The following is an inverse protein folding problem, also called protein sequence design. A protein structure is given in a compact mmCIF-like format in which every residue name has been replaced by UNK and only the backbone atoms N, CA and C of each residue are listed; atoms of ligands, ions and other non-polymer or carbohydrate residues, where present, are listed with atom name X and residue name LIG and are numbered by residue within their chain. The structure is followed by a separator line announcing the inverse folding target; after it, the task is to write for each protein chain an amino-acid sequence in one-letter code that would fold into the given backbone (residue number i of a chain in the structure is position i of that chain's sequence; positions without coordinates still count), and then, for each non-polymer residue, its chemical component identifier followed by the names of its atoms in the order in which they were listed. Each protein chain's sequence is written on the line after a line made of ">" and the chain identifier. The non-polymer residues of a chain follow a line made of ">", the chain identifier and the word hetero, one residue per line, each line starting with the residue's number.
data_IF_159546291562
#
_entry.id   IF_159546291562
#
_cell.length_a   1.000
_cell.length_b   1.000
_cell.length_c   1.000
_cell.angle_alpha   90.00
_cell.angle_beta   90.00
_cell.angle_gamma   90.00
#
_symmetry.space_group_name_H-M   'P 1'
#
loop_
_entity.id
_entity.type
_entity.pdbx_description
1 polymer ?
#
# COMPACT_ATOMS: atom_id res chain seq x y z
N UNK A 1 36.45 47.22 56.60
CA UNK A 1 38.27 47.79 55.82
C UNK A 1 38.18 48.48 54.41
N UNK A 2 38.85 49.21 53.95
CA UNK A 2 38.56 50.55 53.06
C UNK A 2 38.41 49.67 51.77
N UNK A 3 37.32 50.15 50.67
CA UNK A 3 37.52 51.30 49.76
C UNK A 3 38.01 49.83 48.35
N UNK A 4 37.66 50.46 47.18
CA UNK A 4 37.28 51.36 46.32
C UNK A 4 36.54 50.44 44.84
N UNK A 5 35.72 51.10 44.06
CA UNK A 5 34.75 52.52 43.82
C UNK A 5 33.98 52.18 42.73
N UNK A 6 32.91 53.37 42.60
CA UNK A 6 31.58 53.52 41.52
C UNK A 6 31.48 52.85 40.30
N UNK A 7 30.60 52.35 39.49
CA UNK A 7 29.51 53.04 38.41
C UNK A 7 30.31 53.06 37.26
N UNK A 8 29.33 52.11 36.53
CA UNK A 8 28.42 52.47 35.42
C UNK A 8 27.70 51.65 35.03
N UNK A 9 26.40 51.77 34.90
CA UNK A 9 24.94 51.16 34.43
C UNK A 9 24.80 51.03 32.74
N UNK A 10 23.93 50.01 32.19
CA UNK A 10 23.29 50.09 31.73
C UNK A 10 22.01 49.09 31.78
N UNK A 11 20.83 49.45 31.49
CA UNK A 11 19.21 49.30 32.11
C UNK A 11 19.05 48.76 30.43
N UNK A 12 18.72 47.42 30.46
CA UNK A 12 18.18 46.55 29.11
C UNK A 12 16.88 45.97 29.73
N UNK A 13 15.52 46.48 29.49
CA UNK A 13 14.58 45.87 30.01
C UNK A 13 13.68 45.04 28.69
N UNK A 14 12.46 44.19 28.87
CA UNK A 14 12.14 43.45 27.85
C UNK A 14 12.43 42.22 27.25
N UNK A 15 11.69 41.37 26.61
CA UNK A 15 12.13 40.22 25.78
C UNK A 15 12.88 39.31 25.93
N UNK A 16 12.82 38.35 26.72
CA UNK A 16 12.67 37.01 27.02
C UNK A 16 12.61 36.23 25.92
N UNK A 17 12.95 35.96 24.70
CA UNK A 17 12.94 35.07 23.77
C UNK A 17 14.02 35.38 22.95
N UNK A 18 15.13 34.00 22.32
CA UNK A 18 16.26 33.75 21.55
C UNK A 18 16.88 34.30 22.56
N UNK A 19 18.47 33.27 22.94
CA UNK A 19 19.76 33.16 22.66
C UNK A 19 20.08 32.50 23.46
N UNK A 20 20.42 30.99 22.75
CA UNK A 20 21.54 30.00 23.54
C UNK A 20 21.68 29.02 22.32
N UNK A 21 23.26 28.56 21.84
CA UNK A 21 24.24 28.04 20.70
C UNK A 21 23.64 28.18 19.18
N UNK A 22 24.22 29.05 18.90
CA UNK A 22 25.09 28.50 17.62
C UNK A 22 26.18 28.47 17.94
N UNK A 23 27.08 27.83 17.28
CA UNK A 23 28.88 27.35 17.59
C UNK A 23 29.02 26.30 18.07
N UNK A 24 28.70 25.06 16.77
CA UNK A 24 29.85 24.16 16.67
C UNK A 24 29.94 23.30 15.72
N UNK A 25 30.12 23.74 14.75
CA UNK A 25 30.09 23.34 13.20
C UNK A 25 31.30 22.40 12.97
N UNK A 26 31.19 20.98 13.87
CA UNK A 26 32.17 19.60 13.13
C UNK A 26 31.35 18.72 12.27
N UNK A 27 32.55 18.51 11.23
CA UNK A 27 31.37 16.98 10.12
C UNK A 27 31.57 15.60 10.98
N UNK A 28 30.46 15.38 11.61
CA UNK A 28 30.87 13.81 11.54
C UNK A 28 29.50 13.45 10.96
N UNK A 29 29.86 12.92 10.13
CA UNK A 29 28.44 11.75 9.39
C UNK A 29 28.11 10.34 9.93
N UNK A 30 27.33 10.66 10.94
CA UNK A 30 26.65 9.32 11.42
C UNK A 30 26.38 8.03 10.17
N UNK A 31 27.28 7.09 10.46
CA UNK A 31 26.50 5.68 9.83
C UNK A 31 25.29 5.66 10.40
N UNK A 32 24.43 5.74 9.98
CA UNK A 32 22.68 5.27 10.41
C UNK A 32 22.93 3.58 10.21
N UNK A 33 23.36 2.83 10.75
CA UNK A 33 23.39 1.43 11.15
C UNK A 33 21.89 0.70 11.03
N UNK A 34 22.28 0.50 9.86
CA UNK A 34 20.92 -0.56 9.60
C UNK A 34 21.01 -1.81 10.78
N UNK A 35 20.28 -1.94 11.17
CA UNK A 35 19.99 -2.93 11.93
C UNK A 35 18.98 -3.79 11.45
N UNK A 36 19.64 -4.56 10.34
CA UNK A 36 19.81 -5.64 9.84
C UNK A 36 19.70 -7.49 10.96
N UNK A 37 18.72 -6.92 11.36
CA UNK A 37 18.44 -8.47 12.40
C UNK A 37 18.75 -9.59 11.25
N UNK A 38 19.44 -10.82 12.13
CA UNK A 38 19.51 -11.59 11.05
C UNK A 38 17.87 -12.38 10.61
N UNK A 39 18.05 -12.03 9.46
CA UNK A 39 17.09 -12.64 8.47
C UNK A 39 16.88 -14.20 8.30
N UNK A 40 16.10 -14.26 9.24
CA UNK A 40 15.33 -16.56 8.90
C UNK A 40 14.82 -16.56 7.66
N UNK A 41 16.04 -16.88 6.65
CA UNK A 41 15.68 -17.77 5.27
C UNK A 41 15.39 -19.09 5.74
N UNK A 42 14.41 -19.42 6.30
CA UNK A 42 14.33 -20.96 6.20
C UNK A 42 13.77 -21.33 4.49
N UNK A 43 14.42 -22.89 4.31
CA UNK A 43 13.48 -23.27 3.27
C UNK A 43 12.92 -24.60 3.26
N UNK A 44 11.90 -24.09 3.88
CA UNK A 44 10.55 -25.08 4.08
C UNK A 44 9.64 -23.97 3.70
N UNK A 45 9.52 -22.97 3.60
CA UNK A 45 8.58 -21.27 3.50
C UNK A 45 7.46 -21.91 3.17
N UNK A 46 6.55 -21.06 3.94
CA UNK A 46 4.75 -21.24 3.84
C UNK A 46 4.42 -20.30 1.92
N UNK A 47 5.51 -20.18 1.34
CA UNK A 47 4.93 -18.69 0.19
C UNK A 47 5.56 -19.78 -1.07
N UNK A 48 4.36 -20.38 -1.50
CA UNK A 48 4.76 -21.23 -3.05
C UNK A 48 4.69 -19.90 -4.28
N UNK A 49 3.66 -19.11 -3.89
CA UNK A 49 3.69 -18.10 -5.04
C UNK A 49 4.29 -17.09 -4.56
N UNK A 50 5.48 -16.94 -4.18
CA UNK A 50 6.58 -15.72 -4.27
C UNK A 50 8.14 -16.37 -4.94
N UNK A 51 8.03 -15.44 -5.70
CA UNK A 51 9.84 -15.99 -6.52
C UNK A 51 11.27 -15.94 -5.03
N UNK A 52 10.74 -14.56 -4.19
CA UNK A 52 11.70 -14.66 -3.07
C UNK A 52 10.85 -13.59 -2.57
N UNK A 53 11.43 -13.39 -0.63
CA UNK A 53 10.67 -13.31 0.36
C UNK A 53 11.92 -12.54 1.14
N UNK A 54 11.28 -11.59 2.14
CA UNK A 54 12.27 -10.78 3.12
C UNK A 54 11.55 -10.58 4.25
N UNK A 55 11.88 -10.74 5.33
CA UNK A 55 10.96 -10.34 6.29
C UNK A 55 12.07 -9.16 7.39
N UNK A 56 11.74 -7.93 7.27
CA UNK A 56 12.41 -7.39 8.05
C UNK A 56 11.89 -6.88 9.61
N UNK A 57 12.83 -6.61 10.15
CA UNK A 57 12.55 -6.23 11.80
C UNK A 57 11.65 -4.92 11.69
N UNK A 58 12.64 -4.00 11.29
CA UNK A 58 12.16 -2.35 11.23
C UNK A 58 12.67 -2.11 9.80
N UNK A 59 11.96 -0.97 9.14
CA UNK A 59 12.73 -0.43 7.85
C UNK A 59 11.83 0.86 8.09
N UNK A 60 12.40 2.26 7.05
CA UNK A 60 12.07 3.35 6.55
C UNK A 60 10.74 3.34 6.29
N UNK A 61 10.58 1.85 5.54
CA UNK A 61 9.34 2.31 4.66
C UNK A 61 9.67 0.74 3.89
N UNK A 62 9.04 0.28 3.37
CA UNK A 62 9.10 -1.24 2.39
C UNK A 62 8.93 -0.39 1.00
N UNK A 63 8.39 0.34 0.80
CA UNK A 63 8.01 0.71 -0.97
C UNK A 63 9.65 1.25 -0.63
N UNK A 64 10.07 2.31 0.22
CA UNK A 64 11.64 2.55 -0.30
C UNK A 64 12.62 1.72 -0.44
N UNK A 65 12.44 0.74 0.68
CA UNK A 65 13.72 -0.39 0.53
C UNK A 65 13.27 -1.18 -0.83
N UNK A 66 12.10 -1.21 -1.24
CA UNK A 66 12.37 -2.24 -2.49
C UNK A 66 12.59 -1.38 -3.39
N UNK A 67 12.31 -0.20 -3.86
CA UNK A 67 13.23 0.64 -5.05
C UNK A 67 14.10 0.77 -4.40
N UNK A 68 14.83 0.84 -3.55
CA UNK A 68 16.45 0.98 -3.92
C UNK A 68 16.53 -0.24 -3.87
N UNK A 69 16.44 -1.48 -3.51
CA UNK A 69 17.26 -3.31 -3.94
C UNK A 69 16.84 -2.94 -5.70
N UNK A 70 15.44 -2.69 -6.14
CA UNK A 70 15.53 -2.55 -7.62
C UNK A 70 16.49 -1.56 -8.47
N UNK A 71 16.81 -0.57 -7.61
CA UNK A 71 17.96 0.42 -8.82
C UNK A 71 18.97 -0.41 -8.43
N UNK A 72 19.71 -0.85 -7.08
CA UNK A 72 21.01 -1.06 -6.99
C UNK A 72 21.13 -2.76 -8.04
N UNK A 73 20.35 -3.40 -7.73
CA UNK A 73 20.32 -4.92 -8.39
C UNK A 73 20.56 -4.64 -10.06
N UNK A 74 19.31 -3.51 -10.75
CA UNK A 74 19.39 -3.22 -11.93
C UNK A 74 20.74 -2.42 -12.59
N UNK A 75 21.73 -1.87 -11.74
CA UNK A 75 22.64 -1.62 -11.78
C UNK A 75 24.07 -2.29 -12.06
N UNK A 76 24.09 -3.81 -11.59
CA UNK A 76 24.76 -4.58 -11.98
C UNK A 76 24.48 -5.54 -13.52
N UNK A 77 23.29 -4.85 -13.75
CA UNK A 77 23.00 -5.68 -15.07
C UNK A 77 23.49 -4.80 -16.23
N UNK A 78 23.80 -5.71 -17.09
CA UNK A 78 24.18 -5.49 -18.70
C UNK A 78 23.48 -4.45 -19.52
N UNK A 79 23.79 -3.77 -20.03
CA UNK A 79 22.78 -2.58 -21.45
C UNK A 79 22.48 -2.95 -22.09
N UNK A 80 22.87 -4.03 -22.49
CA UNK A 80 22.05 -4.98 -23.32
C UNK A 80 21.25 -6.04 -23.04
N UNK A 81 21.20 -6.24 -21.92
CA UNK A 81 20.42 -7.47 -21.44
C UNK A 81 18.66 -7.18 -21.64
N UNK A 82 18.25 -8.69 -21.96
CA UNK A 82 16.48 -8.69 -22.13
C UNK A 82 15.28 -8.76 -21.04
N UNK A 83 14.26 -8.37 -21.69
CA UNK A 83 13.40 -8.78 -20.97
C UNK A 83 13.30 -9.97 -19.87
N UNK A 84 13.90 -10.97 -20.41
CA UNK A 84 13.96 -12.10 -19.18
C UNK A 84 14.99 -12.37 -18.26
N UNK A 85 16.42 -11.15 -18.44
CA UNK A 85 17.34 -11.05 -17.72
C UNK A 85 16.77 -10.02 -16.36
N UNK A 86 15.59 -8.86 -16.65
CA UNK A 86 14.96 -8.31 -16.20
C UNK A 86 14.40 -8.72 -14.99
N UNK A 87 13.38 -9.61 -15.76
CA UNK A 87 12.67 -10.65 -14.85
C UNK A 87 13.37 -11.76 -13.68
N UNK A 88 14.44 -12.12 -14.24
CA UNK A 88 15.41 -13.13 -13.06
C UNK A 88 16.02 -11.89 -12.45
N UNK A 89 16.35 -10.65 -12.44
CA UNK A 89 16.32 -9.56 -11.18
C UNK A 89 15.43 -9.74 -10.32
N UNK A 90 14.21 -9.32 -11.00
CA UNK A 90 13.17 -9.00 -9.83
C UNK A 90 12.99 -10.75 -9.06
N UNK A 91 12.85 -11.87 -9.47
CA UNK A 91 12.93 -12.88 -8.92
C UNK A 91 13.45 -13.41 -7.53
N UNK A 92 14.88 -13.04 -8.19
CA UNK A 92 16.46 -12.96 -7.27
C UNK A 92 15.96 -11.92 -5.78
N UNK A 93 15.43 -11.01 -6.33
CA UNK A 93 15.48 -9.58 -5.48
C UNK A 93 15.68 -9.75 -4.12
N UNK A 94 14.64 -10.33 -3.25
CA UNK A 94 15.32 -10.44 -1.66
C UNK A 94 15.69 -11.90 -1.38
N UNK A 95 16.05 -12.89 -2.13
CA UNK A 95 16.74 -14.02 -2.55
C UNK A 95 17.74 -14.20 -1.49
N UNK A 96 18.27 -15.64 -1.40
CA UNK A 96 20.02 -15.88 -1.03
C UNK A 96 20.51 -16.05 -2.08
N UNK A 97 21.76 -15.60 -2.49
CA UNK A 97 22.58 -15.44 -3.39
C UNK A 97 22.74 -17.15 -3.81
N UNK A 98 22.44 -18.15 -5.32
CA UNK A 98 22.52 -19.39 -5.24
C UNK A 98 21.22 -20.41 -4.78
N UNK A 99 20.10 -19.41 -4.60
CA UNK A 99 19.02 -20.42 -4.10
C UNK A 99 17.54 -19.42 -5.57
N UNK A 100 17.84 -20.40 -6.49
CA UNK A 100 16.50 -20.16 -7.33
C UNK A 100 15.61 -21.02 -7.06
N UNK A 101 14.50 -20.83 -6.96
CA UNK A 101 13.57 -21.32 -7.00
C UNK A 101 12.94 -21.29 -8.86
N UNK A 102 12.82 -22.73 -9.94
CA UNK A 102 12.46 -22.70 -10.97
C UNK A 102 10.58 -22.19 -10.61
N UNK A 103 10.56 -21.17 -10.64
CA UNK A 103 8.60 -20.75 -10.88
C UNK A 103 8.99 -20.81 -12.36
N UNK A 104 7.93 -20.67 -12.89
CA UNK A 104 7.58 -21.24 -14.25
C UNK A 104 8.42 -19.98 -15.05
N UNK A 105 8.89 -20.39 -15.97
CA UNK A 105 9.64 -19.33 -16.62
C UNK A 105 8.81 -17.96 -17.22
N UNK A 106 7.89 -18.85 -18.02
CA UNK A 106 6.35 -17.66 -18.39
C UNK A 106 5.88 -16.87 -17.21
N UNK A 107 5.44 -17.47 -15.65
CA UNK A 107 4.88 -16.21 -15.44
C UNK A 107 5.58 -14.87 -14.93
N UNK A 108 4.88 -13.84 -14.52
CA UNK A 108 5.11 -12.36 -14.31
C UNK A 108 6.04 -12.48 -12.61
N UNK A 109 7.39 -12.66 -12.68
CA UNK A 109 8.17 -12.41 -11.13
C UNK A 109 7.45 -11.62 -9.84
N UNK A 110 7.55 -12.16 -8.75
CA UNK A 110 7.15 -11.58 -7.76
C UNK A 110 7.82 -11.79 -6.48
N UNK A 111 8.45 -11.00 -6.40
CA UNK A 111 9.29 -10.90 -4.88
C UNK A 111 8.25 -9.76 -4.09
N UNK A 112 8.46 -10.07 -2.91
CA UNK A 112 7.97 -9.13 -1.72
C UNK A 112 8.98 -9.01 -0.30
N UNK A 113 8.95 -7.60 0.10
CA UNK A 113 9.76 -7.37 1.02
C UNK A 113 8.43 -6.96 2.09
N UNK A 114 8.91 -7.55 3.54
CA UNK A 114 7.45 -7.63 4.57
C UNK A 114 8.37 -6.81 5.64
N UNK A 115 7.77 -6.36 6.20
CA UNK A 115 8.07 -5.47 7.48
C UNK A 115 7.58 -5.48 8.79
N UNK A 116 7.69 -6.18 9.99
CA UNK A 116 7.30 -6.26 11.33
C UNK A 116 7.02 -4.57 11.76
N UNK A 117 7.98 -3.71 11.68
CA UNK A 117 7.52 -2.25 11.68
C UNK A 117 7.96 -0.88 10.39
N UNK A 118 7.06 -0.14 10.29
CA UNK A 118 7.74 1.04 9.51
C UNK A 118 8.14 2.25 10.16
N UNK A 119 9.12 2.87 10.37
CA UNK A 119 9.67 3.95 11.05
C UNK A 119 8.92 5.53 10.05
N UNK A 120 9.18 5.40 9.09
CA UNK A 120 8.67 6.46 8.36
C UNK A 120 7.77 5.49 6.94
N UNK A 121 7.06 5.52 7.88
CA UNK A 121 5.73 4.51 6.91
C UNK A 121 4.82 5.33 5.60
N UNK A 122 4.88 5.23 4.22
CA UNK A 122 4.46 6.07 3.06
C UNK A 122 2.93 5.48 2.50
N UNK A 123 1.99 6.34 2.58
CA UNK A 123 0.71 6.44 2.13
C UNK A 123 0.96 7.09 0.62
N UNK A 124 -0.19 7.12 0.11
CA UNK A 124 -0.55 7.48 -1.00
C UNK A 124 -0.61 9.61 -0.68
N UNK A 125 -0.24 10.50 -1.48
CA UNK A 125 -0.19 11.97 -1.15
C UNK A 125 0.06 12.07 0.28
N UNK A 126 1.49 11.64 0.00
CA UNK A 126 2.04 11.81 1.90
C UNK A 126 1.90 11.89 2.74
N UNK A 127 0.93 11.03 3.07
CA UNK A 127 0.09 10.71 4.16
C UNK A 127 1.00 9.55 4.72
N UNK A 128 1.38 9.95 6.39
CA UNK A 128 2.04 8.93 7.17
C UNK A 128 1.26 7.33 7.30
N UNK A 129 1.76 6.25 7.17
CA UNK A 129 1.47 4.69 7.46
C UNK A 129 2.26 5.08 8.89
N UNK A 130 1.38 4.23 10.16
CA UNK A 130 2.53 3.98 11.47
C UNK A 130 1.48 2.44 11.73
N UNK A 131 2.25 1.56 12.40
CA UNK A 131 2.09 0.37 13.11
C UNK A 131 3.04 0.32 14.34
N UNK A 132 2.65 -0.85 15.05
CA UNK A 132 3.45 -1.74 15.82
C UNK A 132 4.14 -3.39 15.48
N UNK A 133 4.91 -3.28 15.32
CA UNK A 133 5.19 -5.24 15.13
C UNK A 133 3.92 -6.19 15.43
N UNK A 134 3.51 -6.89 14.84
CA UNK A 134 2.49 -8.13 14.95
C UNK A 134 1.11 -7.45 14.53
N UNK A 135 0.64 -6.12 14.86
CA UNK A 135 -0.39 -5.44 14.33
C UNK A 135 -1.28 -5.26 12.83
N UNK A 136 -0.18 -4.64 12.24
CA UNK A 136 -0.41 -4.70 10.68
C UNK A 136 0.11 -5.53 9.97
N UNK A 137 -0.28 -5.93 8.38
CA UNK A 137 0.54 -6.57 7.54
C UNK A 137 0.74 -5.48 6.62
N UNK A 138 2.12 -5.59 6.42
CA UNK A 138 2.99 -4.44 5.69
C UNK A 138 3.62 -5.29 4.74
N UNK A 139 3.53 -4.70 3.49
CA UNK A 139 4.25 -5.47 2.42
C UNK A 139 4.86 -4.92 1.55
N UNK A 140 5.65 -4.89 0.54
CA UNK A 140 5.81 -4.18 -0.87
C UNK A 140 6.89 -5.31 -1.88
N UNK A 141 5.21 -6.07 -3.06
CA UNK A 141 5.30 -6.63 -4.03
C UNK A 141 6.02 -5.77 -5.05
N UNK A 142 7.40 -6.71 -5.31
CA UNK A 142 7.77 -6.27 -6.33
C UNK A 142 7.38 -7.26 -7.90
N UNK A 143 7.15 -6.69 -8.77
CA UNK A 143 6.56 -7.20 -10.48
C UNK A 143 7.75 -6.77 -11.34
N UNK A 144 7.47 -7.13 -12.48
CA UNK A 144 8.00 -6.93 -14.06
C UNK A 144 6.43 -6.82 -14.83
N UNK A 145 6.24 -6.26 -15.37
CA UNK A 145 5.30 -6.08 -16.19
C UNK A 145 5.25 -5.26 -17.62
N UNK A 146 5.11 -5.48 -19.18
CA UNK A 146 5.15 -4.72 -19.85
C UNK A 146 4.79 -3.21 -19.92
N UNK A 147 5.22 -2.33 -19.88
CA UNK A 147 5.58 -0.73 -19.38
C UNK A 147 3.96 0.01 -20.52
N UNK A 148 3.74 -1.13 -21.99
CA UNK A 148 2.25 -1.07 -22.34
C UNK A 148 1.02 -0.70 -21.39
N UNK A 149 1.38 -1.61 -20.34
CA UNK A 149 0.38 -0.84 -19.17
C UNK A 149 0.10 0.12 -18.51
N UNK A 150 1.37 1.08 -18.73
CA UNK A 150 1.81 2.01 -17.77
C UNK A 150 1.00 3.17 -19.10
N UNK A 151 0.87 3.01 -20.04
CA UNK A 151 0.41 3.93 -21.66
C UNK A 151 -1.05 3.83 -21.67
N UNK A 152 -2.08 4.69 -22.24
CA UNK A 152 -2.90 5.22 -22.43
C UNK A 152 -4.44 4.93 -21.53
N UNK A 153 -3.38 5.64 -20.60
CA UNK A 153 -4.42 5.90 -18.64
C UNK A 153 -4.76 4.38 -18.14
N UNK A 154 -4.38 3.18 -19.03
CA UNK A 154 -4.38 2.02 -17.97
C UNK A 154 -4.12 1.97 -16.99
N UNK A 155 -3.08 2.42 -16.12
CA UNK A 155 -1.92 2.26 -15.40
C UNK A 155 -2.78 2.44 -13.95
N UNK A 156 -4.39 2.98 -13.89
CA UNK A 156 -5.15 2.67 -12.21
C UNK A 156 -5.54 1.66 -12.34
N UNK A 157 -5.99 0.33 -13.39
CA UNK A 157 -6.24 -0.54 -13.14
C UNK A 157 -4.64 -1.88 -12.55
N UNK A 158 -4.03 -1.12 -12.10
CA UNK A 158 -2.32 -1.39 -11.77
C UNK A 158 -3.22 -1.41 -10.07
N UNK A 159 -3.24 -0.36 -9.41
CA UNK A 159 -3.84 -0.54 -7.85
C UNK A 159 -5.19 -0.85 -7.81
N UNK A 160 -6.40 -1.04 -9.03
CA UNK A 160 -7.57 -1.88 -8.50
C UNK A 160 -6.58 -3.62 -8.31
N UNK A 161 -6.36 -4.02 -8.95
CA UNK A 161 -6.11 -5.28 -9.13
C UNK A 161 -5.28 -5.65 -7.90
N UNK A 162 -4.26 -4.45 -6.80
CA UNK A 162 -3.55 -4.65 -6.04
C UNK A 162 -4.35 -4.94 -4.50
N UNK A 163 -5.81 -3.82 -5.15
CA UNK A 163 -6.73 -3.93 -4.10
C UNK A 163 -7.65 -5.13 -4.15
N UNK A 164 -7.96 -5.40 -5.03
CA UNK A 164 -8.62 -7.23 -5.03
C UNK A 164 -7.97 -8.26 -4.65
N UNK A 165 -6.41 -8.22 -5.05
CA UNK A 165 -5.37 -8.92 -4.56
C UNK A 165 -5.86 -8.73 -2.86
N UNK A 166 -5.25 -8.05 -2.58
CA UNK A 166 -5.59 -7.68 -1.11
C UNK A 166 -7.04 -8.34 -0.58
N UNK A 167 -8.23 -8.15 -1.26
CA UNK A 167 -9.63 -8.61 -0.40
C UNK A 167 -9.42 -9.98 -0.69
N UNK A 168 -9.43 -10.73 -2.30
CA UNK A 168 -9.39 -12.29 -2.13
C UNK A 168 -8.20 -13.13 -1.15
N UNK A 169 -6.96 -12.40 -0.65
CA UNK A 169 -6.26 -12.51 0.21
C UNK A 169 -6.84 -13.12 1.18
N UNK A 170 -7.10 -12.07 1.97
CA UNK A 170 -7.96 -12.11 3.42
C UNK A 170 -9.51 -13.44 3.34
N UNK A 171 -9.84 -13.19 2.35
CA UNK A 171 -11.03 -13.89 2.13
C UNK A 171 -10.40 -15.44 1.90
N UNK A 172 -9.45 -15.65 1.25
CA UNK A 172 -9.00 -17.20 0.70
C UNK A 172 -8.02 -17.19 2.57
N UNK A 173 -7.49 -16.66 3.08
CA UNK A 173 -6.84 -16.65 4.21
C UNK A 173 -7.82 -17.00 5.38
N UNK A 174 -9.16 -16.33 5.13
CA UNK A 174 -10.19 -16.63 6.39
C UNK A 174 -10.52 -17.87 6.27
N UNK A 175 -11.18 -18.44 4.55
CA UNK A 175 -11.55 -19.73 4.49
C UNK A 175 -10.73 -20.97 5.27
N UNK A 176 -9.45 -20.73 4.51
CA UNK A 176 -8.12 -21.66 4.61
C UNK A 176 -8.02 -21.84 6.31
N UNK A 177 -7.96 -20.81 6.89
CA UNK A 177 -7.59 -21.06 8.29
C UNK A 177 -8.84 -21.15 9.42
N UNK A 178 -10.24 -20.91 9.00
CA UNK A 178 -11.18 -21.54 9.91
C UNK A 178 -12.01 -20.33 10.55
N UNK A 179 -11.36 -18.96 9.77
CA UNK A 179 -11.44 -17.67 10.52
C UNK A 179 -13.67 -17.30 10.60
N UNK A 180 -13.94 -17.81 11.88
CA UNK A 180 -15.32 -17.84 11.73
C UNK A 180 -15.53 -15.94 12.13
N UNK A 181 -15.90 -15.23 10.89
CA UNK A 181 -16.34 -13.97 10.71
C UNK A 181 -17.65 -13.91 11.03
N UNK A 182 -18.52 -13.02 12.07
CA UNK A 182 -19.86 -12.71 12.30
C UNK A 182 -20.53 -12.35 11.02
N UNK A 183 -19.99 -12.30 9.91
CA UNK A 183 -20.54 -12.04 8.62
C UNK A 183 -21.11 -12.89 8.10
N UNK A 184 -20.73 -14.73 8.67
CA UNK A 184 -21.69 -15.59 8.52
C UNK A 184 -22.98 -15.75 8.89
N UNK A 185 -23.49 -14.93 9.44
CA UNK A 185 -24.82 -14.86 10.16
C UNK A 185 -25.41 -13.39 8.91
N UNK A 186 -26.65 -14.14 8.04
CA UNK A 186 -27.43 -13.77 6.87
C UNK A 186 -27.35 -12.11 7.23
N UNK A 187 -27.53 -11.45 7.17
CA UNK A 187 -27.73 -9.65 6.84
C UNK A 187 -29.11 -9.76 7.76
N UNK A 188 -29.65 -9.39 8.93
CA UNK A 188 -30.94 -8.76 9.71
C UNK A 188 -30.64 -7.49 9.89
N UNK A 189 -30.27 -6.44 8.90
CA UNK A 189 -30.77 -5.25 8.52
C UNK A 189 -31.63 -4.80 7.65
N UNK A 190 -32.81 -4.38 7.28
CA UNK A 190 -33.36 -4.35 6.20
C UNK A 190 -32.72 -3.27 4.95
N UNK A 191 -32.75 -3.66 3.78
CA UNK A 191 -32.07 -2.89 2.60
C UNK A 191 -32.08 -1.74 2.50
N UNK A 192 -31.42 -0.81 3.05
CA UNK A 192 -31.40 0.81 2.93
C UNK A 192 -31.28 1.06 1.41
N UNK A 193 -32.39 1.22 0.68
CA UNK A 193 -32.30 1.99 -0.51
C UNK A 193 -31.95 1.01 -1.32
N UNK A 194 -32.90 0.38 -2.58
CA UNK A 194 -32.38 0.28 -3.72
C UNK A 194 -31.45 0.05 -4.39
N UNK A 195 -30.48 -0.44 -4.56
CA UNK A 195 -28.82 0.27 -4.75
C UNK A 195 -27.94 -0.12 -4.39
N UNK A 196 -28.09 0.35 -3.09
CA UNK A 196 -27.25 -0.21 -1.68
C UNK A 196 -27.12 -1.81 -1.39
N UNK A 197 -26.04 -2.52 -2.07
CA UNK A 197 -25.43 -3.95 -1.66
C UNK A 197 -25.05 -3.37 -0.64
N UNK A 198 -24.97 -4.77 0.71
CA UNK A 198 -24.95 -4.81 2.21
C UNK A 198 -23.50 -4.90 2.15
N UNK A 199 -22.53 -3.74 2.31
CA UNK A 199 -20.62 -4.09 2.09
C UNK A 199 -20.51 -4.04 3.57
N UNK A 200 -20.96 -5.19 4.61
CA UNK A 200 -20.41 -4.91 5.55
C UNK A 200 -19.17 -5.96 5.36
N UNK A 201 -19.07 -6.84 4.10
CA UNK A 201 -18.03 -7.26 4.10
C UNK A 201 -16.47 -6.42 3.41
N UNK A 202 -15.74 -6.72 3.21
CA UNK A 202 -14.51 -6.62 2.48
C UNK A 202 -15.03 -6.34 1.13
N UNK A 203 -14.29 -4.57 0.53
CA UNK A 203 -14.93 -4.11 -0.41
C UNK A 203 -13.49 -3.15 -0.40
N UNK A 204 -13.66 -2.36 -2.09
CA UNK A 204 -12.63 -1.48 -2.24
C UNK A 204 -13.52 0.13 -2.54
N UNK A 205 -12.73 0.69 -1.24
CA UNK A 205 -12.86 2.51 -1.83
C UNK A 205 -12.22 2.74 -2.28
N UNK A 206 -12.44 3.31 -3.61
CA UNK A 206 -11.70 4.35 -4.73
C UNK A 206 -10.68 5.22 -4.60
N UNK A 207 -9.74 5.56 -4.48
CA UNK A 207 -8.93 4.78 -5.31
C UNK A 207 -7.96 4.13 -5.22
N UNK A 208 -8.01 3.43 -3.62
CA UNK A 208 -7.04 2.42 -3.40
C UNK A 208 -6.95 1.81 -1.93
N UNK A 209 -8.43 1.90 -1.40
CA UNK A 209 -8.38 1.56 -0.01
C UNK A 209 -9.21 0.49 0.10
N UNK A 210 -8.72 -0.55 1.24
CA UNK A 210 -9.51 -1.59 1.50
C UNK A 210 -10.36 -1.34 2.60
N UNK A 211 -11.75 -1.76 2.68
CA UNK A 211 -12.47 -1.39 4.04
C UNK A 211 -13.50 -2.64 4.12
N UNK A 212 -13.77 -2.93 5.66
CA UNK A 212 -14.51 -3.73 5.84
C UNK A 212 -15.43 -3.39 7.05
N UNK A 213 -16.50 -3.43 7.14
CA UNK A 213 -17.51 -3.04 7.68
C UNK A 213 -17.59 -1.51 7.65
N UNK A 214 -18.14 -1.24 6.11
CA UNK A 214 -17.77 0.62 5.94
C UNK A 214 -16.77 1.03 6.18
N UNK A 215 -15.85 0.40 6.65
CA UNK A 215 -14.62 1.32 7.49
C UNK A 215 -13.06 0.59 6.84
N UNK A 216 -12.23 1.49 6.96
CA UNK A 216 -10.98 1.75 6.49
C UNK A 216 -10.08 0.26 7.30
N UNK A 217 -10.08 -0.58 6.53
CA UNK A 217 -9.12 -1.97 6.93
C UNK A 217 -7.52 -1.34 6.25
N UNK A 218 -7.38 -1.13 5.56
CA UNK A 218 -5.91 -0.73 4.97
C UNK A 218 -5.90 0.45 3.55
N UNK A 219 -4.41 0.30 2.61
CA UNK A 219 -4.74 1.05 1.74
C UNK A 219 -3.25 0.59 0.82
N UNK A 220 -3.28 0.86 -0.85
CA UNK A 220 -2.37 0.15 -1.34
C UNK A 220 -1.68 2.12 -1.91
N UNK A 221 -0.69 1.79 -2.05
CA UNK A 221 0.33 2.46 -2.71
C UNK A 221 1.15 1.59 -3.52
N UNK A 222 0.68 1.68 -5.22
CA UNK A 222 1.93 1.26 -6.00
C UNK A 222 2.72 2.43 -6.66
N UNK A 223 3.95 2.40 -6.95
CA UNK A 223 4.82 3.28 -7.23
C UNK A 223 5.79 2.91 -8.78
N UNK A 224 6.29 3.85 -9.69
CA UNK A 224 7.05 3.03 -10.40
C UNK A 224 8.62 2.82 -10.17
N UNK A 225 9.19 2.04 -9.97
CA UNK A 225 10.54 1.99 -9.41
C UNK A 225 11.68 2.08 -10.68
N UNK A 226 11.22 1.53 -11.63
CA UNK A 226 12.25 1.70 -12.69
C UNK A 226 11.53 1.14 -14.47
N UNK A 227 12.07 1.81 -15.38
CA UNK A 227 12.20 1.04 -16.63
C UNK A 227 13.63 0.81 -17.59
N UNK A 228 13.49 -0.54 -18.21
CA UNK A 228 14.25 -1.04 -18.77
C UNK A 228 13.52 -1.47 -20.41
N UNK A 229 13.99 -1.47 -21.32
CA UNK A 229 13.56 -1.69 -22.69
C UNK A 229 11.71 -1.65 -22.49
N UNK A 230 10.98 -2.16 -22.57
CA UNK A 230 9.39 -2.34 -22.40
C UNK A 230 9.00 -2.85 -21.40
N UNK A 231 10.22 -3.27 -20.53
CA UNK A 231 9.64 -3.66 -19.23
C UNK A 231 9.40 -2.48 -18.00
N UNK A 232 8.73 -2.53 -17.32
CA UNK A 232 8.12 -1.85 -16.17
C UNK A 232 8.31 -2.26 -15.09
N UNK A 233 8.99 -1.85 -14.23
CA UNK A 233 9.13 -2.78 -12.43
C UNK A 233 8.03 -1.62 -11.45
N UNK A 234 6.89 -2.47 -11.22
CA UNK A 234 6.46 -1.87 -10.41
C UNK A 234 6.36 -2.17 -9.01
N UNK A 235 6.38 -1.45 -7.73
CA UNK A 235 6.21 -1.57 -6.50
C UNK A 235 4.97 -1.42 -5.68
N UNK A 236 4.28 -2.42 -5.42
CA UNK A 236 2.95 -2.31 -4.29
C UNK A 236 2.62 -2.20 -3.12
N UNK A 237 3.17 -1.69 -2.82
CA UNK A 237 3.10 -1.36 -1.07
C UNK A 237 1.72 -1.48 -1.02
N UNK A 238 1.39 -2.33 -0.01
CA UNK A 238 -0.14 -2.94 0.82
C UNK A 238 0.13 -3.05 2.16
N UNK A 239 -0.58 -2.18 3.36
CA UNK A 239 -0.76 -2.30 4.15
C UNK A 239 -2.18 -2.40 4.94
N UNK A 240 -2.63 -2.97 6.03
CA UNK A 240 -3.81 -3.67 6.41
C UNK A 240 -3.73 -3.79 8.10
N UNK A 241 -4.60 -3.42 8.50
CA UNK A 241 -4.71 -3.33 10.02
C UNK A 241 -5.20 -4.70 9.90
N UNK A 242 -4.48 -5.83 10.68
CA UNK A 242 -4.72 -6.77 11.54
C UNK A 242 -5.13 -7.06 12.85
N UNK A 243 -4.40 -6.69 14.06
CA UNK A 243 -4.74 -6.21 15.32
C UNK A 243 -4.65 -5.18 16.00
N UNK A 244 -4.25 -4.53 15.08
CA UNK A 244 -4.26 -2.77 15.76
C UNK A 244 -5.55 -2.30 16.48
N UNK A 245 -5.65 -2.12 18.02
CA UNK A 245 -6.75 -2.02 19.09
C UNK A 245 -7.55 -0.81 18.50
N UNK A 246 -8.97 -0.85 18.62
CA UNK A 246 -9.83 0.25 18.39
C UNK A 246 -9.00 1.69 18.55
N UNK A 247 -8.64 1.87 19.78
CA UNK A 247 -8.02 3.10 20.63
C UNK A 247 -6.80 3.66 20.38
N UNK A 248 -6.23 2.65 19.52
CA UNK A 248 -4.76 3.46 18.47
C UNK A 248 -4.60 3.36 17.06
N UNK A 249 -6.33 3.20 16.66
CA UNK A 249 -6.77 3.31 15.36
C UNK A 249 -6.38 4.75 14.50
N UNK A 250 -5.72 5.36 13.72
CA UNK A 250 -5.54 6.70 13.41
C UNK A 250 -6.87 7.60 12.82
N UNK A 251 -7.74 7.38 12.76
CA UNK A 251 -9.11 8.00 12.82
C UNK A 251 -10.26 6.94 12.97
N UNK A 252 -11.23 7.46 13.04
CA UNK A 252 -12.93 7.08 13.39
C UNK A 252 -13.20 6.02 12.43
N UNK A 253 -12.92 6.60 11.29
CA UNK A 253 -13.22 5.65 10.49
C UNK A 253 -12.32 4.15 9.50
N UNK A 254 -11.25 4.25 10.60
CA UNK A 254 -10.54 3.20 10.39
C UNK A 254 -11.25 2.00 11.41
N UNK A 255 -10.23 0.95 11.02
CA UNK A 255 -11.03 0.11 11.57
C UNK A 255 -9.46 -0.95 11.22
N UNK A 256 -9.67 -2.64 11.91
CA UNK A 256 -8.91 -3.78 11.94
C UNK A 256 -9.26 -5.11 12.25
N UNK A 257 -8.78 -6.37 11.15
CA UNK A 257 -9.63 -7.39 11.55
C UNK A 257 -10.21 -8.21 12.52
N UNK A 258 -9.62 -7.89 13.77
CA UNK A 258 -9.93 -8.33 14.80
C UNK A 258 -11.23 -8.08 15.54
N UNK A 259 -11.43 -6.53 14.90
CA UNK A 259 -12.63 -6.25 15.28
C UNK A 259 -13.69 -6.37 15.07
N UNK A 260 -13.66 -7.42 13.67
CA UNK A 260 -15.05 -7.78 13.04
C UNK A 260 -14.74 -9.92 13.08
N UNK A 261 -13.88 -10.41 14.61
CA UNK A 261 -14.53 -11.38 15.16
C UNK A 261 -15.04 -11.36 16.34
N UNK A 262 -15.04 -12.64 16.77
CA UNK A 262 -16.14 -12.92 17.74
C UNK A 262 -15.17 -13.02 19.13
N UNK A 263 -13.90 -13.74 19.13
CA UNK A 263 -13.17 -13.20 19.79
C UNK A 263 -11.63 -12.94 18.82
N UNK A 264 -10.93 -12.42 19.38
CA UNK A 264 -9.48 -12.62 18.99
C UNK A 264 -8.62 -13.66 18.83
N UNK A 265 -9.06 -14.62 19.68
CA UNK A 265 -8.46 -15.96 19.87
C UNK A 265 -9.06 -16.83 18.71
N UNK A 266 -9.97 -16.52 18.37
CA UNK A 266 -10.53 -16.73 16.83
C UNK A 266 -9.60 -16.74 15.12
N UNK A 267 -9.20 -15.74 15.55
CA UNK A 267 -7.75 -15.37 14.59
C UNK A 267 -6.64 -16.14 14.92
N UNK A 268 -6.09 -17.13 13.95
CA UNK A 268 -4.44 -17.51 14.17
C UNK A 268 -2.96 -16.72 14.33
N UNK A 269 -2.28 -16.67 14.97
CA UNK A 269 -1.31 -16.45 14.89
C UNK A 269 -0.81 -15.35 14.35
N UNK A 270 -0.36 -13.93 14.31
CA UNK A 270 -0.09 -13.38 13.07
C UNK A 270 0.88 -13.48 12.23
N UNK A 271 2.15 -14.34 12.69
CA UNK A 271 2.52 -14.27 11.59
C UNK A 271 2.25 -15.15 10.32
N UNK A 272 1.27 -16.89 11.17
CA UNK A 272 0.02 -17.32 10.20
C UNK A 272 -0.54 -16.35 9.25
N UNK A 273 -1.41 -15.73 9.89
CA UNK A 273 -2.34 -14.88 9.03
C UNK A 273 -1.50 -13.86 7.99
N UNK A 274 -0.25 -13.54 8.64
CA UNK A 274 0.59 -12.73 7.71
C UNK A 274 0.93 -13.59 6.54
N UNK A 275 1.56 -14.42 6.57
CA UNK A 275 2.33 -15.21 5.87
C UNK A 275 1.26 -15.99 4.67
N UNK A 276 -0.01 -16.46 5.33
CA UNK A 276 -1.23 -16.76 4.36
C UNK A 276 -1.60 -15.44 3.44
N UNK A 277 -2.01 -14.38 4.67
CA UNK A 277 -2.36 -12.90 3.53
C UNK A 277 -1.13 -12.69 2.15
N UNK A 278 0.20 -12.68 2.63
CA UNK A 278 1.15 -12.52 1.46
C UNK A 278 1.32 -13.62 0.65
N UNK A 279 1.12 -14.40 0.89
CA UNK A 279 0.86 -15.73 -0.47
C UNK A 279 -0.46 -15.47 -1.01
N UNK A 280 -1.60 -15.37 -0.66
CA UNK A 280 -2.79 -14.76 -1.64
C UNK A 280 -2.44 -13.36 -2.22
N UNK A 281 -1.88 -12.26 -1.50
CA UNK A 281 -1.91 -11.68 -2.20
C UNK A 281 -0.86 -11.75 -3.75
N UNK A 282 -0.07 -12.80 -3.61
CA UNK A 282 1.26 -12.60 -4.60
C UNK A 282 0.45 -14.25 -5.87
N UNK A 283 -0.27 -14.54 -5.06
CA UNK A 283 -1.21 -15.65 -6.40
C UNK A 283 -1.91 -14.64 -6.92
N UNK A 284 -3.28 -14.08 -6.06
CA UNK A 284 -4.00 -12.98 -6.88
C UNK A 284 -3.51 -11.96 -7.54
N UNK A 285 -2.90 -11.13 -7.19
CA UNK A 285 -2.27 -10.23 -7.56
C UNK A 285 -1.67 -10.10 -9.11
N UNK A 286 -0.38 -12.16 -9.21
CA UNK A 286 0.01 -12.20 -10.63
C UNK A 286 -1.08 -12.83 -11.33
N UNK A 287 -1.82 -13.64 -11.01
CA UNK A 287 -3.05 -13.79 -12.25
C UNK A 287 -3.95 -12.64 -13.04
N UNK A 288 -4.10 -11.48 -12.18
CA UNK A 288 -4.67 -10.07 -12.35
C UNK A 288 -3.36 -9.66 -13.51
N UNK A 289 -2.14 -9.11 -13.08
CA UNK A 289 -1.26 -8.52 -13.87
C UNK A 289 -1.06 -9.78 -15.00
N UNK A 290 -1.00 -10.90 -15.14
CA UNK A 290 -0.72 -11.66 -16.21
C UNK A 290 -1.80 -11.67 -17.36
N UNK A 291 -3.48 -11.42 -16.72
CA UNK A 291 -4.35 -11.19 -17.76
C UNK A 291 -4.06 -9.86 -18.20
N UNK A 292 -4.00 -8.98 -17.77
CA UNK A 292 -3.69 -7.36 -18.05
C UNK A 292 -2.90 -7.00 -19.11
N UNK A 293 -0.99 -8.31 -18.92
CA UNK A 293 -0.45 -7.92 -20.13
C UNK A 293 -0.65 -9.02 -21.23
N UNK A 294 -1.51 -10.15 -20.95
CA UNK A 294 -1.99 -10.48 -22.01
C UNK A 294 -3.23 -10.04 -23.00
N UNK A 295 -4.45 -9.98 -22.27
CA UNK A 295 -5.08 -9.10 -22.72
C UNK A 295 -5.36 -7.39 -22.41
N UNK A 296 -5.25 -6.38 -22.38
CA UNK A 296 -5.18 -5.37 -21.41
C UNK A 296 -7.04 -5.12 -21.44
N UNK A 297 -7.93 -5.07 -22.78
CA UNK A 297 -9.01 -5.05 -23.08
C UNK A 297 -10.00 -5.15 -22.33
N UNK A 298 -9.53 -7.19 -22.26
CA UNK A 298 -10.59 -7.65 -21.38
C UNK A 298 -10.40 -8.65 -20.04
N UNK A 299 -9.20 -7.20 -19.61
CA UNK A 299 -8.76 -7.96 -18.43
C UNK A 299 -9.14 -6.67 -17.47
N UNK A 300 -8.99 -5.26 -18.44
CA UNK A 300 -9.86 -4.69 -17.32
C UNK A 300 -11.02 -4.19 -17.32
N UNK A 301 -11.68 -4.77 -18.59
CA UNK A 301 -13.58 -5.09 -18.59
C UNK A 301 -14.12 -5.93 -17.51
N UNK A 302 -13.19 -7.21 -17.36
CA UNK A 302 -13.21 -7.93 -15.94
C UNK A 302 -12.88 -6.85 -14.82
N UNK A 303 -11.89 -6.50 -14.60
CA UNK A 303 -11.29 -5.56 -13.19
C UNK A 303 -12.80 -4.84 -12.86
N UNK A 304 -13.43 -4.20 -13.65
CA UNK A 304 -14.47 -2.95 -13.88
C UNK A 304 -15.53 -3.72 -13.58
N UNK A 305 -15.82 -4.67 -13.42
CA UNK A 305 -17.18 -5.09 -12.99
C UNK A 305 -16.80 -6.12 -11.96
N UNK A 306 -15.92 -6.54 -11.34
CA UNK A 306 -15.08 -6.88 -9.90
C UNK A 306 -15.00 -6.15 -9.33
N UNK A 307 -14.68 -4.62 -9.53
CA UNK A 307 -14.26 -3.06 -8.75
C UNK A 307 -15.41 -2.68 -8.29
N UNK A 308 -16.30 -2.83 -9.58
CA UNK A 308 -17.91 -2.29 -9.18
C UNK A 308 -18.93 -3.19 -8.51
N UNK A 309 -18.92 -4.80 -8.45
CA UNK A 309 -19.33 -5.38 -7.73
C UNK A 309 -18.99 -5.50 -6.23
N UNK A 310 -17.48 -5.44 -6.10
CA UNK A 310 -16.68 -4.97 -4.44
C UNK A 310 -16.24 -3.13 -3.94
N UNK A 311 -17.55 -2.81 -4.60
CA UNK A 311 -17.28 -1.19 -4.59
C UNK A 311 -18.14 -0.59 -3.21
N UNK A 312 -16.69 -0.35 -1.93
CA UNK A 312 -17.75 1.09 -1.38
C UNK A 312 -18.25 1.89 -1.75
N UNK A 313 -17.53 2.94 -2.87
CA UNK A 313 -17.53 4.12 -3.25
C UNK A 313 -19.01 4.08 -4.13
N UNK A 314 -19.48 3.03 -4.93
CA UNK A 314 -20.46 3.26 -6.09
C UNK A 314 -21.57 3.50 -5.00
N UNK A 315 -22.65 4.06 -5.49
CA UNK A 315 -24.32 4.93 -5.49
C UNK A 315 -23.32 5.57 -4.24
N UNK A 316 -22.42 5.90 -3.49
CA UNK A 316 -22.66 6.66 -2.61
C UNK A 316 -22.54 8.61 -3.00
N UNK A 317 -22.57 9.42 -1.84
CA UNK A 317 -21.79 10.50 -1.50
C UNK A 317 -20.46 10.46 -1.72
N UNK A 318 -20.29 10.84 -2.54
CA UNK A 318 -18.23 11.30 -2.87
C UNK A 318 -17.66 12.70 -2.86
N UNK A 319 -16.70 12.92 -1.98
CA UNK A 319 -15.91 13.64 -2.31
C UNK A 319 -14.50 13.96 -2.81
N UNK A 320 -14.26 14.07 -4.40
CA UNK A 320 -13.13 14.31 -4.64
C UNK A 320 -12.12 15.46 -4.38
N UNK A 321 -11.27 15.48 -3.59
CA UNK A 321 -10.16 16.99 -3.41
C UNK A 321 -9.48 16.42 -4.83
N UNK A 322 -9.02 17.18 -5.37
CA UNK A 322 -8.57 17.31 -6.80
C UNK A 322 -7.17 18.09 -6.31
N UNK A 323 -6.17 16.85 -7.44
CA UNK A 323 -4.63 17.28 -7.72
C UNK A 323 -4.23 18.12 -8.64
N UNK A 324 -3.38 18.78 -8.46
CA UNK A 324 -2.04 19.34 -9.85
C UNK A 324 -0.93 19.34 -8.97
N UNK A 325 0.29 18.39 -10.16
CA UNK A 325 1.31 17.42 -9.82
C UNK A 325 1.33 17.18 -8.55
N UNK A 326 0.40 16.51 -8.07
CA UNK A 326 0.57 15.22 -7.08
C UNK A 326 -0.04 16.07 -5.55
N UNK A 327 0.01 17.82 -5.62
CA UNK A 327 -0.15 18.82 -4.63
C UNK A 327 -2.01 18.93 -4.66
N UNK A 328 -2.16 18.96 -3.72
CA UNK A 328 -3.74 19.55 -3.35
C UNK A 328 -4.05 21.01 -4.11
N UNK A 329 -4.75 21.21 -4.82
CA UNK A 329 -5.18 22.44 -5.60
C UNK A 329 -6.21 22.90 -5.17
N UNK A 330 -7.05 22.13 -3.79
CA UNK A 330 -7.61 23.07 -3.72
C UNK A 330 -9.55 23.20 -3.81
N UNK A 331 -9.25 22.56 -5.29
CA UNK A 331 -10.73 22.23 -5.78
C UNK A 331 -11.39 21.03 -5.31
N UNK A 332 -12.64 20.81 -5.27
CA UNK A 332 -13.15 19.64 -5.10
C UNK A 332 -14.30 19.08 -6.32
N UNK A 333 -14.79 17.78 -6.51
CA UNK A 333 -15.86 17.49 -7.36
C UNK A 333 -16.95 16.64 -6.34
N UNK A 334 -17.83 17.45 -5.75
CA UNK A 334 -19.28 16.88 -4.44
C UNK A 334 -20.05 15.75 -5.85
N UNK A 335 -20.46 15.02 -5.37
CA UNK A 335 -21.57 14.40 -5.87
C UNK A 335 -21.93 12.89 -5.66
N UNK A 336 -22.33 12.42 -6.55
CA UNK A 336 -22.86 10.64 -6.19
C UNK A 336 -22.17 10.02 -7.26
N UNK A 337 -21.04 8.96 -6.59
CA UNK A 337 -19.89 8.32 -7.88
C UNK A 337 -21.21 7.47 -8.14
N UNK A 338 -21.17 7.31 -9.90
CA UNK A 338 -21.60 6.59 -10.30
C UNK A 338 -21.28 5.24 -11.31
N UNK A 339 -20.22 5.45 -11.63
CA UNK A 339 -19.36 4.50 -12.50
C UNK A 339 -18.13 4.55 -12.35
N UNK A 340 -17.27 3.43 -12.38
CA UNK A 340 -15.95 3.06 -12.89
C UNK A 340 -15.67 2.96 -14.33
N UNK A 341 -15.08 4.19 -15.00
CA UNK A 341 -14.92 4.00 -16.59
C UNK A 341 -13.59 2.75 -16.33
N UNK A 342 -13.41 3.09 -18.00
CA UNK A 342 -12.68 2.08 -18.87
C UNK A 342 -11.35 1.91 -18.24
N UNK A 343 -10.60 2.95 -18.00
CA UNK A 343 -9.41 3.77 -17.21
C UNK A 343 -8.93 3.63 -15.58
N UNK A 344 -10.15 2.97 -15.40
CA UNK A 344 -10.54 2.86 -13.73
C UNK A 344 -10.73 4.33 -13.38
N UNK A 345 -10.79 5.59 -13.90
CA UNK A 345 -11.47 6.26 -13.65
C UNK A 345 -12.82 6.45 -12.55
N UNK A 346 -13.55 7.79 -12.06
CA UNK A 346 -14.30 7.20 -11.21
C UNK A 346 -15.25 8.32 -12.14
N UNK A 347 -16.57 8.17 -12.38
CA UNK A 347 -17.15 9.22 -12.71
C UNK A 347 -18.18 9.54 -11.65
N UNK A 348 -18.54 11.10 -11.37
CA UNK A 348 -19.54 11.55 -9.78
C UNK A 348 -20.51 12.40 -10.70
N UNK A 349 -21.74 11.79 -10.73
CA UNK A 349 -22.86 12.94 -11.01
C UNK A 349 -23.17 14.21 -9.92
N UNK A 350 -22.76 15.16 -10.80
CA UNK A 350 -22.67 16.77 -9.74
C UNK A 350 -24.07 16.91 -9.74
N UNK A 351 -24.62 17.69 -8.76
CA UNK A 351 -26.10 18.71 -8.47
C UNK A 351 -26.54 19.11 -9.49
N UNK A 352 -26.58 19.18 -10.78
CA UNK A 352 -26.86 19.61 -11.63
C UNK A 352 -27.37 18.80 -13.01
N UNK A 353 -26.88 17.32 -12.62
CA UNK A 353 -27.08 16.45 -12.74
C UNK A 353 -26.13 15.71 -14.00
N UNK A 354 -24.97 16.71 -14.46
CA UNK A 354 -23.53 16.68 -15.42
C UNK A 354 -22.44 15.41 -14.61
N UNK A 355 -21.84 14.62 -15.20
CA UNK A 355 -20.93 13.83 -15.36
C UNK A 355 -19.52 14.59 -15.14
N UNK A 356 -18.64 14.39 -13.73
CA UNK A 356 -17.29 14.60 -13.82
C UNK A 356 -16.64 13.46 -13.70
N UNK A 357 -15.25 12.98 -14.65
CA UNK A 357 -14.82 12.32 -14.29
C UNK A 357 -13.49 12.90 -13.76
N UNK A 358 -13.05 11.37 -12.53
CA UNK A 358 -11.74 11.96 -11.65
C UNK A 358 -10.89 10.62 -11.80
N UNK A 359 -9.60 10.90 -12.22
CA UNK A 359 -8.78 9.92 -12.25
C UNK A 359 -7.64 9.79 -11.20
N UNK A 360 -7.43 8.75 -11.30
CA UNK A 360 -6.40 7.85 -9.39
C UNK A 360 -5.26 8.76 -9.86
N UNK A 361 -5.00 10.09 -10.70
CA UNK A 361 -4.03 10.98 -10.71
C UNK A 361 -4.26 12.31 -10.17
N UNK A 362 -6.16 12.48 -10.39
CA UNK A 362 -6.66 13.73 -10.39
C UNK A 362 -6.97 13.80 -8.28
N UNK A 363 -6.79 12.63 -7.19
CA UNK A 363 -6.93 12.38 -6.17
C UNK A 363 -5.54 13.48 -5.30
N UNK A 364 -5.78 14.73 -4.50
CA UNK A 364 -5.09 15.46 -3.75
C UNK A 364 -4.97 15.19 -2.22
N UNK A 365 -3.77 15.93 -1.90
CA UNK A 365 -3.85 16.09 -0.21
C UNK A 365 -5.14 16.73 0.32
N UNK A 366 -5.35 15.90 1.22
CA UNK A 366 -6.08 16.42 2.78
C UNK A 366 -4.89 16.38 4.00
#
# INVERSE_FOLDING_TARGET
>A
MQQTDQRNGAECGHDRVNCVNRETAGHAAADRDETVSDAVASNDAPFGDLDSVRVLTSVDSTNTYATAAVRDALSELADDADDADVAQVVRGLFGVKGNHHPASAHSLPMSVALADTQTVGRGRLGRAWYNEPGESFIGSYVTAVPKALLDGGSSGWMTMAAGLAAIDAVEDAAGDLGINSPQSAAPTAPLIHEGSRNNDGLSLKWPNDVFLGGKKLGGILAELAAVRGDTAIIVFGIGMNLFVSKDRLPIEQSTSLHLHVNDINDLPPYETLRNAIANGIAKSLRIRLTALANDTARASARLRDEVADRSWTLGRHAIAHLATDGTASGRTVEGTAESINADASLSIRLADGTLHTVTTGDVGVE
#
